data_IF_043142858456
#
_entry.id   IF_043142858456
#
_cell.length_a   1.000
_cell.length_b   1.000
_cell.length_c   1.000
_cell.angle_alpha   90.00
_cell.angle_beta   90.00
_cell.angle_gamma   90.00
#
_symmetry.space_group_name_H-M   'P 1'
#
loop_
_entity.id
_entity.type
_entity.pdbx_description
1 polymer ?
#
# COMPACT_ATOMS: atom_id res chain seq x y z
N UNK A 1 15.22 7.63 -0.95
CA UNK A 1 13.94 6.29 -1.77
C UNK A 1 14.05 5.62 -0.32
N UNK A 2 12.63 4.99 -0.03
CA UNK A 2 12.78 4.12 0.68
C UNK A 2 13.13 2.84 0.32
N UNK A 3 13.85 2.52 1.21
CA UNK A 3 14.48 0.84 0.69
C UNK A 3 13.82 0.20 1.44
N UNK A 4 13.49 -0.81 0.61
CA UNK A 4 11.82 -2.10 0.58
C UNK A 4 13.33 -3.16 0.88
N UNK A 5 13.44 -3.34 2.17
CA UNK A 5 14.30 -4.94 2.61
C UNK A 5 13.38 -5.53 2.84
N UNK A 6 14.13 -7.16 2.99
CA UNK A 6 13.08 -8.15 3.38
C UNK A 6 12.20 -8.02 4.91
N UNK A 7 13.13 -7.60 6.05
CA UNK A 7 12.15 -7.08 6.72
C UNK A 7 11.02 -6.00 7.40
N UNK A 8 10.85 -5.49 6.09
CA UNK A 8 10.31 -4.32 6.31
C UNK A 8 8.79 -4.65 6.21
N UNK A 9 8.13 -4.24 7.04
CA UNK A 9 6.41 -4.49 7.35
C UNK A 9 5.88 -3.84 5.92
N UNK A 10 4.88 -4.13 5.30
CA UNK A 10 4.25 -3.89 3.99
C UNK A 10 2.76 -4.65 5.14
N UNK A 11 1.91 -3.25 5.11
CA UNK A 11 0.26 -3.68 5.43
C UNK A 11 -0.23 -3.42 3.93
N UNK A 12 -1.18 -4.20 2.98
CA UNK A 12 -2.23 -3.48 1.78
C UNK A 12 -3.21 -3.56 2.55
N UNK A 13 -4.20 -2.28 2.12
CA UNK A 13 -5.58 -2.05 2.79
C UNK A 13 -6.09 -3.04 1.58
N UNK A 14 -7.20 -3.66 1.92
CA UNK A 14 -7.54 -4.18 1.28
C UNK A 14 -9.22 -3.24 0.40
N UNK A 15 -9.57 -2.66 1.12
CA UNK A 15 -10.49 -1.37 0.52
C UNK A 15 -9.91 -0.51 -0.34
N UNK A 16 -10.25 -0.04 -1.34
CA UNK A 16 -9.99 1.25 -1.95
C UNK A 16 -10.03 2.48 -0.87
N UNK A 17 -9.37 3.14 -0.67
CA UNK A 17 -8.90 4.84 -0.30
C UNK A 17 -9.19 6.24 -0.90
N UNK A 18 -9.52 7.32 0.02
CA UNK A 18 -9.64 8.43 -1.01
C UNK A 18 -8.24 8.64 -1.10
N UNK A 19 -8.37 9.22 -1.96
CA UNK A 19 -7.08 9.55 -2.85
C UNK A 19 -7.10 11.52 -2.64
N UNK A 20 -7.81 11.66 -2.46
CA UNK A 20 -7.87 13.50 -2.40
C UNK A 20 -7.25 13.64 -0.69
N UNK A 21 -7.00 12.61 0.21
CA UNK A 21 -6.71 12.99 1.50
C UNK A 21 -5.09 12.74 1.42
N UNK A 22 -4.25 13.92 2.32
CA UNK A 22 -2.87 13.96 2.18
C UNK A 22 -2.30 12.86 3.30
N UNK A 23 -1.20 12.97 3.91
CA UNK A 23 -0.37 12.09 5.25
C UNK A 23 -1.34 11.95 5.91
N UNK A 24 -1.87 13.15 6.97
CA UNK A 24 -2.97 12.92 7.89
C UNK A 24 -3.87 12.56 7.92
N UNK A 25 -4.71 12.34 7.23
CA UNK A 25 -5.91 11.63 6.24
C UNK A 25 -5.42 10.32 6.02
N UNK A 26 -4.82 9.79 5.51
CA UNK A 26 -4.30 8.25 5.31
C UNK A 26 -3.64 7.93 6.72
N UNK A 27 -3.26 8.73 7.60
CA UNK A 27 -2.40 8.43 8.85
C UNK A 27 -3.61 8.20 10.04
N UNK A 28 -4.57 8.63 9.45
CA UNK A 28 -6.05 8.74 10.50
C UNK A 28 -6.92 7.75 10.21
N UNK A 29 -6.60 7.13 8.79
CA UNK A 29 -7.16 6.04 8.25
C UNK A 29 -6.17 4.96 8.86
N UNK A 30 -5.23 4.74 8.46
CA UNK A 30 -4.53 3.73 9.65
C UNK A 30 -5.26 3.17 10.90
N UNK A 31 -5.11 4.59 11.83
CA UNK A 31 -5.70 4.84 13.47
C UNK A 31 -7.24 3.79 13.17
N UNK A 32 -7.96 4.60 12.11
CA UNK A 32 -9.07 4.46 12.88
C UNK A 32 -10.16 3.80 12.19
N UNK A 33 -9.53 3.00 10.87
CA UNK A 33 -10.36 2.39 9.97
C UNK A 33 -9.27 0.97 9.27
N UNK A 34 -8.32 0.94 10.20
CA UNK A 34 -6.81 -0.18 9.69
C UNK A 34 -7.21 -0.47 11.31
N UNK A 35 -6.92 0.10 12.35
CA UNK A 35 -6.99 -0.61 13.66
C UNK A 35 -4.97 -0.60 13.72
N UNK A 36 -4.14 0.01 12.90
CA UNK A 36 -2.99 0.12 13.20
C UNK A 36 -2.44 0.96 13.30
N UNK A 37 -0.68 1.57 14.13
CA UNK A 37 -0.11 2.93 14.30
C UNK A 37 0.69 2.93 13.14
N UNK A 38 0.30 4.48 12.65
CA UNK A 38 0.90 4.76 10.97
C UNK A 38 2.43 5.00 11.35
N UNK A 39 2.44 4.92 13.24
CA UNK A 39 4.06 5.73 13.36
C UNK A 39 5.22 4.19 13.76
N UNK A 40 4.59 2.95 13.34
CA UNK A 40 5.95 2.00 13.76
C UNK A 40 6.32 1.13 12.83
N UNK A 41 6.34 1.96 11.95
CA UNK A 41 7.14 1.84 10.55
C UNK A 41 6.76 0.78 9.89
N UNK A 42 5.73 0.86 9.59
CA UNK A 42 4.97 0.17 9.07
C UNK A 42 4.52 0.82 7.57
N UNK A 43 4.95 -0.06 6.43
CA UNK A 43 4.51 0.51 5.05
C UNK A 43 3.50 0.12 4.72
N UNK A 44 2.00 0.99 4.94
CA UNK A 44 0.73 0.82 4.17
C UNK A 44 0.83 1.47 2.93
N UNK A 45 0.15 0.60 2.30
CA UNK A 45 -0.18 0.27 0.75
C UNK A 45 -1.49 0.21 0.77
N UNK A 46 -1.73 1.45 -0.28
CA UNK A 46 -3.56 1.88 -0.47
C UNK A 46 -3.53 1.71 -2.27
N UNK A 47 -4.76 1.24 -2.53
CA UNK A 47 -5.39 1.70 -4.14
C UNK A 47 -6.21 2.71 -4.33
N UNK A 48 -6.33 3.00 -5.48
CA UNK A 48 -7.64 4.04 -5.88
C UNK A 48 -8.75 3.01 -6.42
N UNK A 49 -10.10 3.27 -6.12
CA UNK A 49 -11.12 2.19 -6.90
C UNK A 49 -10.69 1.37 -8.09
N UNK A 50 -10.26 2.38 -9.21
CA UNK A 50 -10.23 1.83 -10.06
C UNK A 50 -8.87 1.07 -10.57
N UNK A 51 -7.86 0.84 -9.23
CA UNK A 51 -6.63 0.46 -9.05
C UNK A 51 -5.36 0.97 -10.28
N UNK A 52 -5.82 2.19 -10.71
CA UNK A 52 -4.70 2.48 -11.39
C UNK A 52 -3.09 3.46 -10.81
N UNK A 53 -3.61 3.91 -9.22
CA UNK A 53 -2.97 4.87 -8.32
C UNK A 53 -2.91 4.02 -7.41
N UNK A 54 -1.57 4.03 -6.95
CA UNK A 54 -1.11 3.59 -5.30
C UNK A 54 -0.60 4.64 -4.82
N UNK A 55 -0.93 4.44 -3.67
CA UNK A 55 -0.16 5.79 -2.47
C UNK A 55 0.33 4.73 -1.39
N UNK A 56 1.60 4.94 -1.02
CA UNK A 56 2.05 4.46 0.56
C UNK A 56 2.81 5.73 1.27
N UNK A 57 2.01 5.30 2.69
CA UNK A 57 2.34 5.65 4.30
C UNK A 57 3.41 5.21 4.29
N UNK A 58 4.19 6.22 4.99
CA UNK A 58 5.22 5.19 6.02
C UNK A 58 5.88 6.40 7.14
N UNK A 59 6.61 6.26 7.85
CA UNK A 59 7.23 6.99 9.02
C UNK A 59 8.21 6.40 9.24
N UNK A 60 9.35 7.13 9.03
CA UNK A 60 10.49 7.06 9.17
C UNK A 60 11.52 7.57 10.97
N UNK A 61 10.51 7.88 11.61
CA UNK A 61 10.78 8.04 13.25
C UNK A 61 10.97 9.13 13.50
N UNK A 62 10.95 10.52 12.42
CA UNK A 62 11.15 11.93 11.94
C UNK A 62 10.08 12.59 11.67
N UNK A 63 9.36 11.74 10.70
CA UNK A 63 8.38 12.29 9.84
C UNK A 63 8.04 11.58 8.63
N UNK A 64 6.30 11.82 8.30
CA UNK A 64 5.59 10.89 7.26
C UNK A 64 6.28 11.08 5.56
N UNK A 65 6.23 10.10 5.62
CA UNK A 65 7.05 9.94 3.70
C UNK A 65 5.27 9.87 3.42
N UNK A 66 4.62 10.39 2.30
CA UNK A 66 3.91 9.50 1.00
C UNK A 66 3.83 9.87 -0.21
N UNK A 67 4.33 8.38 -0.87
CA UNK A 67 4.83 7.69 -1.86
C UNK A 67 3.56 7.40 -2.91
N UNK A 68 3.82 8.95 -4.56
CA UNK A 68 2.27 7.95 -5.48
C UNK A 68 3.29 7.29 -6.45
N UNK A 69 2.12 6.30 -7.07
CA UNK A 69 2.73 5.83 -8.16
C UNK A 69 1.20 5.01 -9.14
N UNK A 70 1.32 6.29 -10.47
CA UNK A 70 0.34 5.78 -11.47
C UNK A 70 1.01 4.84 -11.94
N UNK A 71 -0.06 4.07 -12.74
CA UNK A 71 0.26 3.02 -14.17
C UNK A 71 -0.20 3.87 -15.23
N UNK A 72 0.95 3.61 -15.84
CA UNK A 72 0.48 4.89 -17.20
C UNK A 72 -0.44 4.30 -18.55
N UNK A 73 -0.54 2.80 -18.05
CA UNK A 73 -1.61 2.32 -18.78
C UNK A 73 -1.79 0.84 -17.75
N UNK A 74 -3.28 0.36 -17.74
CA UNK A 74 -3.62 -0.75 -16.92
C UNK A 74 -4.03 -0.62 -15.53
N UNK A 75 -4.13 -1.60 -15.06
CA UNK A 75 -4.24 -1.50 -13.14
C UNK A 75 -3.59 -2.36 -12.39
N UNK A 76 -3.31 -2.55 -11.22
CA UNK A 76 -2.76 -3.01 -10.44
C UNK A 76 -3.73 -4.11 -9.94
N UNK A 77 -2.77 -5.37 -10.85
CA UNK A 77 -3.46 -6.67 -10.29
C UNK A 77 -3.12 -7.51 -9.84
N UNK A 78 -4.29 -8.49 -8.84
CA UNK A 78 -3.90 -9.26 -8.23
C UNK A 78 -4.24 -8.63 -6.49
N UNK A 79 -4.99 -7.60 -6.70
CA UNK A 79 -5.05 -6.75 -5.62
C UNK A 79 -6.07 -7.28 -4.57
N UNK A 80 -5.53 -7.64 -3.23
CA UNK A 80 -6.18 -8.55 -2.16
C UNK A 80 -7.40 -8.06 -2.05
N UNK A 81 -8.29 -9.01 -2.48
CA UNK A 81 -9.92 -8.76 -2.92
C UNK A 81 -10.58 -9.60 -1.80
N UNK A 82 -11.58 -8.91 -0.93
CA UNK A 82 -12.62 -9.99 -0.17
C UNK A 82 -11.72 -10.79 0.85
N UNK A 83 -10.89 -10.21 1.98
CA UNK A 83 -10.74 -11.23 2.85
C UNK A 83 -11.47 -10.18 4.15
N UNK A 84 -12.23 -10.66 5.46
CA UNK A 84 -12.93 -10.24 6.48
C UNK A 84 -11.89 -9.16 7.41
N UNK A 85 -10.26 -9.38 6.75
CA UNK A 85 -9.32 -8.29 7.41
C UNK A 85 -9.40 -7.09 6.36
N UNK A 86 -9.10 -5.85 6.57
CA UNK A 86 -8.93 -4.67 6.12
C UNK A 86 -7.83 -3.85 5.93
N UNK A 87 -6.58 -5.41 6.27
CA UNK A 87 -5.26 -5.40 5.74
C UNK A 87 -4.55 -6.47 5.62
N UNK A 88 -3.54 -6.59 4.43
CA UNK A 88 -3.14 -8.24 4.45
C UNK A 88 -2.02 -7.72 3.98
N UNK A 89 -1.09 -8.51 5.10
CA UNK A 89 1.14 -8.98 5.26
C UNK A 89 1.45 -8.92 3.82
N UNK A 90 1.94 -8.43 3.54
CA UNK A 90 2.63 -8.55 1.75
C UNK A 90 4.19 -8.52 1.94
N UNK A 91 4.96 -9.52 1.42
CA UNK A 91 6.65 -9.38 1.41
C UNK A 91 6.75 -8.50 0.54
N UNK A 92 7.54 -7.72 0.50
CA UNK A 92 8.84 -6.68 -0.45
C UNK A 92 9.05 -7.11 -1.58
N UNK A 93 9.15 -8.66 -1.95
CA UNK A 93 9.12 -9.26 -3.33
C UNK A 93 7.94 -9.01 -4.10
N UNK A 94 6.62 -9.42 -3.79
CA UNK A 94 5.35 -9.42 -3.86
C UNK A 94 5.33 -7.83 -4.22
N UNK A 95 5.51 -6.82 -3.30
CA UNK A 95 5.05 -5.45 -3.53
C UNK A 95 6.05 -5.29 -5.11
N UNK A 96 7.35 -5.58 -4.62
CA UNK A 96 8.05 -5.16 -6.34
C UNK A 96 7.46 -5.54 -7.29
N UNK A 97 6.42 -6.97 -7.57
CA UNK A 97 6.20 -7.50 -8.74
C UNK A 97 5.14 -6.59 -9.00
N UNK A 98 4.04 -6.29 -8.10
CA UNK A 98 2.88 -5.47 -8.02
C UNK A 98 2.89 -3.81 -8.36
N UNK A 99 4.01 -3.60 -7.82
CA UNK A 99 4.50 -1.89 -8.29
C UNK A 99 4.86 -2.00 -9.93
N UNK A 100 5.10 -3.26 -10.27
CA UNK A 100 5.05 -2.73 -11.88
C UNK A 100 4.10 -3.12 -12.77
N UNK A 101 2.49 -3.38 -11.96
CA UNK A 101 1.35 -3.03 -12.99
C UNK A 101 1.23 -4.83 -13.23
N UNK A 102 2.01 -5.59 -13.09
CA UNK A 102 1.79 -7.03 -13.97
C UNK A 102 1.30 -7.65 -12.96
N UNK A 103 0.55 -8.81 -13.38
CA UNK A 103 0.03 -10.09 -12.75
C UNK A 103 1.19 -11.22 -12.20
N UNK A 104 1.19 -10.86 -11.36
CA UNK A 104 2.13 -12.13 -10.69
C UNK A 104 1.96 -13.62 -10.90
N UNK A 105 0.91 -13.95 -11.64
CA UNK A 105 0.92 -15.47 -12.06
C UNK A 105 1.44 -15.35 -13.82
N UNK A 106 2.62 -15.47 -13.94
CA UNK A 106 3.07 -15.48 -15.15
C UNK A 106 3.41 -17.63 -15.05
N UNK A 107 2.55 -18.06 -15.63
CA UNK A 107 2.91 -19.23 -16.24
C UNK A 107 4.71 -19.46 -16.21
N UNK A 108 4.86 -20.65 -15.69
CA UNK A 108 6.50 -20.90 -15.89
C UNK A 108 5.82 -22.18 -16.96
#
# INVERSE_FOLDING_TARGET
MIHLTAETRILLATQPADFRCDIDGFAALCRHQLNQDPRDGTLFVFTNRRRTLLRALCYDGSGFWLMSKRLTKGRFQDWPSHHQDRVTPFAAKQLKVLLTGRSGWQKV
#
